data_IF_565693686258
#
_entry.id   IF_565693686258
#
_cell.length_a   1.000
_cell.length_b   1.000
_cell.length_c   1.000
_cell.angle_alpha   90.00
_cell.angle_beta   90.00
_cell.angle_gamma   90.00
#
_symmetry.space_group_name_H-M   'P 1'
#
loop_
_entity.id
_entity.type
_entity.pdbx_description
1 polymer ?
#
# COMPACT_ATOMS: atom_id res chain seq x y z
N UNK A 1 -31.37 -1.67 24.04
CA UNK A 1 -30.92 -2.89 22.57
C UNK A 1 -31.47 -2.72 21.24
N UNK A 2 -33.06 -2.47 21.48
CA UNK A 2 -33.72 -2.66 19.93
C UNK A 2 -32.50 -1.68 19.05
N UNK A 3 -32.65 -0.11 19.17
CA UNK A 3 -31.97 0.56 18.65
C UNK A 3 -30.56 0.20 17.79
N UNK A 4 -29.76 -0.83 18.50
CA UNK A 4 -28.38 -1.03 18.06
C UNK A 4 -28.56 -1.94 16.98
N UNK A 5 -29.51 -2.59 17.02
CA UNK A 5 -29.88 -4.03 16.64
C UNK A 5 -30.33 -3.04 14.80
N UNK A 6 -31.53 -2.12 14.88
CA UNK A 6 -31.63 -1.62 13.93
C UNK A 6 -30.66 -1.18 12.79
N UNK A 7 -29.99 -0.54 13.89
CA UNK A 7 -28.85 0.67 13.48
C UNK A 7 -27.41 0.02 12.69
N UNK A 8 -27.55 -0.84 13.17
CA UNK A 8 -26.22 -2.46 12.92
C UNK A 8 -26.49 -2.96 11.55
N UNK A 9 -28.29 -2.67 11.09
CA UNK A 9 -28.89 -3.36 9.96
C UNK A 9 -29.15 -2.36 8.91
N UNK A 10 -29.27 -1.12 9.73
CA UNK A 10 -29.36 -0.29 8.49
C UNK A 10 -28.40 0.21 7.66
N UNK A 11 -26.96 0.29 8.64
CA UNK A 11 -25.74 0.59 8.39
C UNK A 11 -25.34 -0.74 7.25
N UNK A 12 -25.76 -2.26 7.51
CA UNK A 12 -25.08 -3.07 6.29
C UNK A 12 -25.80 -3.23 5.51
N UNK A 13 -27.05 -2.29 5.08
CA UNK A 13 -27.69 -2.14 4.12
C UNK A 13 -27.54 -1.00 3.32
N UNK A 14 -26.98 0.24 4.29
CA UNK A 14 -26.27 1.16 3.31
C UNK A 14 -24.73 0.68 2.78
N UNK A 15 -24.07 0.17 3.05
CA UNK A 15 -23.09 -0.43 2.60
C UNK A 15 -23.59 -1.15 1.65
N UNK A 16 -24.23 -1.83 1.43
CA UNK A 16 -24.61 -2.99 0.29
C UNK A 16 -25.24 -1.99 -0.76
N UNK A 17 -26.03 -1.38 -0.54
CA UNK A 17 -27.05 -0.72 -1.55
C UNK A 17 -26.35 0.64 -2.05
N UNK A 18 -25.36 1.65 -1.46
CA UNK A 18 -25.31 2.74 -1.47
C UNK A 18 -23.74 3.07 -2.18
N UNK A 19 -22.32 1.83 -1.55
CA UNK A 19 -20.75 1.61 -1.74
C UNK A 19 -21.03 1.04 -2.83
N UNK A 20 -20.72 2.01 -3.94
CA UNK A 20 -20.16 1.77 -5.30
C UNK A 20 -19.05 1.11 -5.33
N UNK A 21 -18.39 -0.01 -4.64
CA UNK A 21 -17.14 -0.95 -4.70
C UNK A 21 -16.87 -1.19 -5.64
N UNK A 22 -15.79 -0.53 -6.67
CA UNK A 22 -15.47 -1.56 -8.09
C UNK A 22 -15.44 -2.76 -8.05
N UNK A 23 -15.56 -3.41 -9.19
CA UNK A 23 -15.49 -5.03 -9.66
C UNK A 23 -14.54 -5.89 -9.12
N UNK A 24 -13.89 -6.50 -8.25
CA UNK A 24 -12.59 -7.51 -7.94
C UNK A 24 -12.17 -7.02 -9.05
N UNK A 25 -11.84 -7.09 -10.12
CA UNK A 25 -10.65 -6.94 -11.22
C UNK A 25 -10.52 -5.45 -11.10
N UNK A 26 -11.01 -4.68 -10.88
CA UNK A 26 -10.38 -3.17 -11.09
C UNK A 26 -9.78 -3.09 -9.83
N UNK A 27 -9.82 -3.85 -8.41
CA UNK A 27 -9.09 -3.37 -7.51
C UNK A 27 -7.56 -4.40 -7.51
N UNK A 28 -8.35 -5.49 -8.04
CA UNK A 28 -6.39 -6.14 -8.28
C UNK A 28 -5.97 -5.27 -9.33
N UNK A 29 -6.52 -4.55 -10.34
CA UNK A 29 -5.50 -4.03 -11.33
C UNK A 29 -4.46 -2.63 -10.54
N UNK A 30 -5.56 -2.20 -9.58
CA UNK A 30 -5.11 -1.41 -8.92
C UNK A 30 -4.35 -1.29 -7.69
N UNK A 31 -3.97 -2.75 -7.02
CA UNK A 31 -3.13 -3.15 -6.59
C UNK A 31 -2.01 -3.77 -7.12
N UNK A 32 -1.97 -4.02 -8.19
CA UNK A 32 -1.01 -4.41 -8.88
C UNK A 32 -0.28 -3.11 -9.55
N UNK A 33 -0.76 -2.23 -9.61
CA UNK A 33 0.32 -1.31 -10.13
C UNK A 33 1.10 -0.61 -9.18
N UNK A 34 0.16 -0.84 -7.89
CA UNK A 34 0.79 -0.19 -6.60
C UNK A 34 2.18 -0.87 -6.20
N UNK A 35 1.98 -2.34 -6.01
CA UNK A 35 3.19 -3.40 -6.16
C UNK A 35 4.14 -3.59 -7.10
N UNK A 36 4.02 -3.25 -8.20
CA UNK A 36 5.22 -2.45 -9.08
C UNK A 36 5.56 -1.45 -8.61
N UNK A 37 5.01 -0.01 -8.23
CA UNK A 37 5.77 0.72 -7.74
C UNK A 37 6.33 0.75 -6.88
N UNK A 38 5.98 -0.19 -5.75
CA UNK A 38 6.92 -0.35 -4.86
C UNK A 38 7.90 -1.27 -4.72
N UNK A 39 7.65 -2.36 -5.85
CA UNK A 39 8.97 -2.79 -6.15
C UNK A 39 10.05 -1.96 -6.82
N UNK A 40 9.67 -1.34 -7.47
CA UNK A 40 10.98 -0.45 -8.36
C UNK A 40 11.35 1.18 -7.15
N UNK A 41 10.37 1.14 -6.28
CA UNK A 41 11.01 2.13 -5.00
C UNK A 41 12.36 1.40 -4.28
N UNK A 42 11.78 0.22 -4.04
CA UNK A 42 12.64 -0.41 -3.37
C UNK A 42 14.07 -0.99 -3.57
N UNK A 43 13.91 -0.92 -5.04
CA UNK A 43 14.93 -1.08 -5.99
C UNK A 43 16.21 -0.08 -6.14
N UNK A 44 15.42 1.11 -6.10
CA UNK A 44 16.19 2.41 -6.11
C UNK A 44 16.76 2.86 -4.96
N UNK A 45 15.89 2.93 -4.15
CA UNK A 45 16.20 2.61 -2.87
C UNK A 45 17.10 1.81 -2.40
N UNK A 46 17.75 0.57 -2.18
CA UNK A 46 18.23 -0.56 -2.25
C UNK A 46 19.79 -0.14 -2.99
N UNK A 47 19.55 0.81 -4.01
CA UNK A 47 21.29 0.69 -5.00
C UNK A 47 21.54 2.12 -4.31
N UNK A 48 20.96 2.73 -3.83
CA UNK A 48 21.29 4.27 -2.88
C UNK A 48 22.21 3.80 -1.78
N UNK A 49 21.37 2.83 -0.98
CA UNK A 49 21.86 2.19 0.45
C UNK A 49 22.90 1.53 -0.08
N UNK A 50 23.44 0.85 -0.62
CA UNK A 50 24.61 0.23 -1.46
C UNK A 50 25.69 1.13 -2.08
N UNK A 51 25.22 2.09 -2.88
CA UNK A 51 26.17 3.68 -2.92
C UNK A 51 26.64 3.72 -2.27
N UNK A 52 25.79 4.77 -1.05
CA UNK A 52 26.70 5.12 0.24
C UNK A 52 26.81 4.52 1.06
N UNK A 53 26.63 3.20 1.00
CA UNK A 53 28.11 2.27 2.02
C UNK A 53 29.34 2.10 1.89
N UNK A 54 28.80 1.94 0.44
CA UNK A 54 30.41 1.57 -0.52
C UNK A 54 30.96 3.17 -0.18
N UNK A 55 30.47 4.13 -0.87
CA UNK A 55 31.43 5.26 -0.39
C UNK A 55 31.60 5.54 1.32
N UNK A 56 30.97 5.71 1.81
CA UNK A 56 31.34 5.51 3.13
C UNK A 56 32.37 4.69 3.53
N UNK A 57 32.32 3.51 2.92
CA UNK A 57 33.65 2.64 3.38
C UNK A 57 34.96 3.10 3.04
N UNK A 58 34.88 3.54 1.64
CA UNK A 58 36.18 4.26 1.02
C UNK A 58 36.96 5.09 1.08
N UNK A 59 36.09 6.30 1.65
CA UNK A 59 35.84 7.78 2.62
C UNK A 59 36.71 7.08 4.02
N UNK A 60 36.14 6.26 4.74
CA UNK A 60 37.09 5.70 6.07
C UNK A 60 38.05 4.94 5.97
N UNK A 61 38.33 4.71 5.05
CA UNK A 61 39.72 3.92 4.60
C UNK A 61 40.74 4.73 4.25
N UNK A 62 40.37 5.73 3.66
CA UNK A 62 41.38 6.86 3.07
C UNK A 62 41.83 8.18 4.33
N UNK A 63 41.33 7.86 5.13
CA UNK A 63 41.44 8.78 6.32
C UNK A 63 42.50 7.69 7.31
#
# INVERSE_FOLDING_TARGET
MLKAKIFIQNLIQEIRCKITWPTYDTLQASAVVVLVASLLFGLLIGLMDWSLKKAFVWLYNAF
#
